data_IF_443973814371
#
_entry.id   IF_443973814371
#
_cell.length_a   1.000
_cell.length_b   1.000
_cell.length_c   1.000
_cell.angle_alpha   90.00
_cell.angle_beta   90.00
_cell.angle_gamma   90.00
#
_symmetry.space_group_name_H-M   'P 1'
#
loop_
_entity.id
_entity.type
_entity.pdbx_description
1 polymer ?
#
# COMPACT_ATOMS: atom_id res chain seq x y z
N UNK A 1 -8.05 -2.94 28.43
CA UNK A 1 -7.51 -2.16 27.87
C UNK A 1 -6.44 -2.63 26.89
N UNK A 2 -6.41 -2.31 25.97
CA UNK A 2 -5.79 -3.69 25.03
C UNK A 2 -4.75 -2.56 24.77
N UNK A 3 -3.38 -2.69 24.92
CA UNK A 3 -2.19 -2.33 24.35
C UNK A 3 -1.97 -1.83 23.31
N UNK A 4 -3.00 -1.53 22.16
CA UNK A 4 -2.67 -1.39 20.49
C UNK A 4 -2.22 -0.33 19.86
N UNK A 5 -1.29 1.06 20.45
CA UNK A 5 -1.03 1.98 20.30
C UNK A 5 0.31 2.73 21.24
N UNK A 6 0.91 1.63 21.41
CA UNK A 6 1.80 2.23 22.57
C UNK A 6 3.21 2.22 21.82
N UNK A 7 3.53 3.53 21.21
CA UNK A 7 5.22 3.26 20.68
C UNK A 7 4.56 4.23 19.16
N UNK A 8 2.97 4.37 19.07
CA UNK A 8 2.31 4.99 17.56
C UNK A 8 1.98 6.28 17.62
N UNK A 9 2.64 6.71 17.28
CA UNK A 9 2.14 8.74 17.00
C UNK A 9 0.83 9.01 16.33
N UNK A 10 -0.02 8.87 17.28
CA UNK A 10 -1.72 8.98 16.50
C UNK A 10 -2.27 10.72 17.05
N UNK A 11 -1.53 11.17 17.63
CA UNK A 11 -1.80 13.06 18.04
C UNK A 11 -1.80 13.79 16.32
N UNK A 12 -0.75 13.30 15.60
CA UNK A 12 -0.72 14.33 14.55
C UNK A 12 -1.54 13.80 13.50
N UNK A 13 -2.37 14.80 12.54
CA UNK A 13 -3.65 14.14 11.47
C UNK A 13 -2.23 13.38 10.37
N UNK A 14 -3.09 12.88 9.86
CA UNK A 14 -2.26 11.89 8.57
C UNK A 14 -2.25 12.59 7.08
N UNK A 15 -1.20 13.10 6.65
CA UNK A 15 -1.20 14.32 5.73
C UNK A 15 -1.37 13.33 3.95
N UNK A 16 -2.94 13.25 3.31
CA UNK A 16 -3.10 12.60 2.48
C UNK A 16 -2.11 13.11 1.43
N UNK A 17 -1.77 11.70 0.24
CA UNK A 17 -1.15 11.32 -0.15
C UNK A 17 -0.42 10.71 -1.31
N UNK A 18 -0.22 10.84 -2.72
CA UNK A 18 0.23 9.65 -3.23
C UNK A 18 1.47 9.43 -3.43
N UNK A 19 2.20 7.98 -3.61
CA UNK A 19 3.25 7.85 -3.70
C UNK A 19 3.43 6.81 -4.80
N UNK A 20 4.21 6.79 -5.73
CA UNK A 20 3.89 6.54 -6.93
C UNK A 20 4.89 5.11 -7.53
N UNK A 21 6.12 5.75 -6.24
CA UNK A 21 7.05 4.14 -6.30
C UNK A 21 6.69 3.12 -5.46
N UNK A 22 5.19 3.24 -5.09
CA UNK A 22 4.17 2.04 -4.31
C UNK A 22 3.93 1.14 -5.14
N UNK A 23 3.59 1.67 -6.96
CA UNK A 23 3.20 1.26 -7.72
C UNK A 23 3.47 -0.24 -8.14
N UNK A 24 2.52 -1.29 -8.38
CA UNK A 24 3.41 -2.42 -8.95
C UNK A 24 3.95 -2.45 -9.89
N UNK A 25 4.06 -1.05 -10.79
CA UNK A 25 5.09 -1.31 -12.01
C UNK A 25 6.25 -0.59 -11.76
N UNK A 26 6.31 0.30 -10.46
CA UNK A 26 7.60 0.39 -10.29
C UNK A 26 8.44 -0.52 -9.64
N UNK A 27 7.85 -1.09 -8.45
CA UNK A 27 8.44 -2.27 -7.87
C UNK A 27 8.76 -3.44 -8.76
N UNK A 28 8.23 -3.88 -9.51
CA UNK A 28 8.32 -4.99 -10.80
C UNK A 28 9.59 -4.43 -11.47
N UNK A 29 9.66 -3.47 -11.59
CA UNK A 29 10.82 -2.21 -12.53
C UNK A 29 11.89 -2.41 -12.34
N UNK A 30 12.19 -2.06 -10.22
CA UNK A 30 13.26 -2.04 -9.60
C UNK A 30 13.72 -3.45 -9.31
N UNK A 31 13.23 -4.23 -9.20
CA UNK A 31 13.17 -5.49 -9.23
C UNK A 31 14.14 -6.46 -10.07
N UNK A 32 13.63 -6.37 -11.61
CA UNK A 32 14.05 -6.36 -12.76
C UNK A 32 15.53 -5.52 -12.86
N UNK A 33 15.36 -4.71 -12.62
CA UNK A 33 16.95 -3.95 -13.23
C UNK A 33 17.80 -4.56 -11.69
N UNK A 34 17.36 -5.29 -11.02
CA UNK A 34 18.31 -5.90 -9.32
C UNK A 34 18.15 -7.12 -10.18
N UNK A 35 17.58 -8.06 -11.24
CA UNK A 35 17.81 -9.16 -11.90
C UNK A 35 17.17 -10.11 -10.82
N UNK A 36 16.17 -9.87 -10.13
CA UNK A 36 14.93 -10.19 -9.15
C UNK A 36 13.86 -10.25 -9.88
N UNK A 37 13.55 -11.75 -10.10
CA UNK A 37 11.95 -11.96 -10.73
C UNK A 37 11.28 -11.64 -9.98
N UNK A 38 10.35 -10.57 -10.67
CA UNK A 38 9.10 -9.98 -9.89
C UNK A 38 7.94 -11.16 -10.03
N UNK A 39 6.52 -11.02 -9.43
CA UNK A 39 5.49 -11.89 -9.78
C UNK A 39 5.03 -11.65 -10.96
N UNK A 40 4.19 -12.96 -11.33
CA UNK A 40 3.10 -12.41 -12.72
C UNK A 40 2.05 -11.75 -12.33
N UNK A 41 1.66 -10.89 -13.40
CA UNK A 41 0.51 -9.98 -13.12
C UNK A 41 -0.77 -10.25 -14.15
N UNK A 42 0.03 -10.74 -15.04
CA UNK A 42 -0.86 -10.78 -16.29
C UNK A 42 -2.50 -11.60 -16.19
N UNK A 43 -2.47 -12.24 -15.16
CA UNK A 43 -3.49 -12.85 -14.25
C UNK A 43 -4.37 -12.46 -13.36
N UNK A 44 -3.63 -11.51 -13.01
CA UNK A 44 -4.27 -10.65 -11.62
C UNK A 44 -3.36 -11.21 -11.16
N UNK A 45 -3.26 -10.34 -9.18
CA UNK A 45 -2.70 -10.27 -8.64
C UNK A 45 -2.68 -9.91 -7.33
N UNK A 46 -2.10 -9.77 -6.07
CA UNK A 46 -2.87 -9.51 -4.95
C UNK A 46 -1.66 -8.53 -4.19
N UNK A 47 -2.15 -7.52 -3.90
CA UNK A 47 -1.27 -6.11 -3.33
C UNK A 47 -1.68 -5.93 -1.61
N UNK A 48 -0.53 -5.77 -1.04
CA UNK A 48 -0.28 -5.50 0.51
C UNK A 48 -0.03 -3.79 0.76
N UNK A 49 -0.77 -3.06 1.12
CA UNK A 49 -0.48 -1.77 2.02
C UNK A 49 -0.31 -2.17 2.88
N UNK A 50 0.75 -1.66 3.98
CA UNK A 50 0.69 -1.46 5.84
C UNK A 50 0.88 -0.60 5.68
N UNK A 51 -0.09 -0.05 7.40
CA UNK A 51 0.21 2.09 7.43
C UNK A 51 -0.28 2.48 5.97
N UNK A 52 -1.69 1.99 5.31
CA UNK A 52 -2.22 2.73 4.21
C UNK A 52 -2.60 4.16 4.60
N UNK A 53 -2.75 4.66 5.68
CA UNK A 53 -3.48 5.81 6.21
C UNK A 53 -4.89 6.06 5.83
N UNK A 54 -4.99 7.00 4.65
CA UNK A 54 -6.37 7.44 4.49
C UNK A 54 -6.96 6.26 2.99
N UNK A 55 -5.88 5.51 2.54
CA UNK A 55 -5.92 4.62 1.73
C UNK A 55 -6.09 5.70 0.68
N UNK A 56 -5.23 6.69 0.39
CA UNK A 56 -5.53 7.45 -0.42
C UNK A 56 -4.45 6.63 -2.50
N UNK A 57 -3.33 6.37 -1.56
CA UNK A 57 -2.16 5.67 -2.46
C UNK A 57 -2.81 4.29 -3.11
N UNK A 58 -3.31 3.44 -1.80
CA UNK A 58 -3.86 2.49 -2.22
C UNK A 58 -5.22 2.13 -2.78
N UNK A 59 -6.02 3.03 -2.86
CA UNK A 59 -7.01 3.11 -4.11
C UNK A 59 -6.84 3.87 -5.68
N UNK A 60 -5.73 4.25 -5.50
CA UNK A 60 -5.25 5.28 -6.79
C UNK A 60 -5.03 4.29 -7.98
N UNK A 61 -3.92 3.53 -6.81
CA UNK A 61 -3.56 2.37 -7.88
C UNK A 61 -4.07 0.96 -8.10
N UNK A 62 -5.10 1.08 -7.10
CA UNK A 62 -6.37 0.13 -7.43
C UNK A 62 -7.24 0.54 -8.37
N UNK A 63 -7.28 1.39 -8.67
CA UNK A 63 -8.34 1.91 -9.42
C UNK A 63 -7.68 2.28 -11.21
N UNK A 64 -6.18 2.61 -11.08
CA UNK A 64 -5.00 2.54 -11.85
C UNK A 64 -4.75 0.88 -12.98
N UNK A 65 -5.74 -0.21 -12.02
CA UNK A 65 -4.85 -1.50 -12.18
C UNK A 65 -5.76 -2.54 -11.94
N UNK A 66 -7.02 -2.40 -12.13
CA UNK A 66 -8.39 -3.57 -12.61
C UNK A 66 -7.86 -4.77 -11.79
N UNK A 67 -6.87 -5.75 -12.46
CA UNK A 67 -6.98 -6.57 -12.03
C UNK A 67 -6.45 -6.88 -10.91
N UNK A 68 -6.08 -6.35 -10.33
CA UNK A 68 -5.58 -6.43 -8.94
C UNK A 68 -6.50 -6.41 -7.85
N UNK A 69 -5.88 -7.55 -6.68
CA UNK A 69 -6.94 -7.24 -5.65
C UNK A 69 -5.89 -6.77 -4.38
N UNK A 70 -6.16 -5.30 -4.44
CA UNK A 70 -5.55 -4.55 -2.97
C UNK A 70 -6.20 -4.32 -1.44
N UNK A 71 -5.55 -4.50 -0.85
CA UNK A 71 -6.05 -5.26 0.54
C UNK A 71 -4.90 -4.01 1.72
N UNK A 72 -5.47 -2.68 2.37
CA UNK A 72 -4.76 -2.14 3.27
C UNK A 72 -5.02 -2.49 4.58
N UNK A 73 -3.65 -2.13 5.27
CA UNK A 73 -4.15 -2.35 6.84
C UNK A 73 -3.36 -1.29 7.36
N UNK A 74 -4.08 -0.89 8.39
CA UNK A 74 -4.22 0.68 9.38
C UNK A 74 -4.22 0.10 10.74
N UNK A 75 -2.81 0.44 11.72
CA UNK A 75 -3.18 0.61 13.07
C UNK A 75 -4.17 1.55 13.50
N UNK A 76 -4.35 2.17 12.85
CA UNK A 76 -5.53 3.58 13.72
C UNK A 76 -6.77 3.81 12.98
N UNK A 77 -7.72 3.34 14.23
CA UNK A 77 -8.95 3.55 13.44
C UNK A 77 -9.46 4.61 12.77
N UNK A 78 -8.66 5.82 13.03
CA UNK A 78 -9.24 7.22 13.00
C UNK A 78 -9.15 7.27 11.10
N UNK A 79 -8.36 6.07 10.36
CA UNK A 79 -7.66 5.82 8.95
C UNK A 79 -8.92 5.17 8.22
N UNK A 80 -9.49 4.39 8.73
CA UNK A 80 -10.45 3.68 8.30
C UNK A 80 -12.09 3.26 8.44
#
# INVERSE_FOLDING_TARGET
MSATAAGYITDVDYIPGFYPHMSPVAMRYAASLNRVVPPKTADGFRYLELGCGLGRSLTTLAAANPQGEFVGVDVNANHI
#
